data_IF_122039745607
#
_entry.id   IF_122039745607
#
_cell.length_a   1.000
_cell.length_b   1.000
_cell.length_c   1.000
_cell.angle_alpha   90.00
_cell.angle_beta   90.00
_cell.angle_gamma   90.00
#
_symmetry.space_group_name_H-M   'P 1'
#
loop_
_entity.id
_entity.type
_entity.pdbx_description
1 polymer ?
#
# COMPACT_ATOMS: atom_id res chain seq x y z
N UNK A 1 -12.49 -5.08 -6.13
CA UNK A 1 -13.19 -4.56 -4.91
C UNK A 1 -13.67 -3.26 -4.82
N UNK A 2 -13.90 -2.33 -6.05
CA UNK A 2 -14.57 -1.30 -6.65
C UNK A 2 -15.92 -1.77 -7.31
N UNK A 3 -16.01 -2.77 -7.34
CA UNK A 3 -17.14 -3.24 -8.02
C UNK A 3 -18.72 -3.58 -7.21
N UNK A 4 -17.83 -4.14 -5.83
CA UNK A 4 -18.75 -4.07 -4.34
C UNK A 4 -18.66 -2.84 -3.50
N UNK A 5 -18.50 -2.38 -4.10
CA UNK A 5 -17.71 -1.05 -3.26
C UNK A 5 -19.42 -0.78 -2.32
N UNK A 6 -20.61 -0.54 -2.48
CA UNK A 6 -21.75 -0.27 -1.81
C UNK A 6 -21.54 -1.48 -0.88
N UNK A 7 -21.41 -2.44 -0.54
CA UNK A 7 -21.36 -3.11 0.73
C UNK A 7 -19.96 -3.31 1.10
N UNK A 8 -19.61 -2.53 0.86
CA UNK A 8 -18.17 -2.47 1.97
C UNK A 8 -17.82 -1.34 2.74
N UNK A 9 -18.74 -0.22 2.17
CA UNK A 9 -18.50 1.30 2.88
C UNK A 9 -18.60 1.38 4.20
N UNK A 10 -19.21 0.33 4.99
CA UNK A 10 -18.67 0.34 6.27
C UNK A 10 -18.17 -0.57 6.76
N UNK A 11 -17.36 -1.18 6.12
CA UNK A 11 -16.37 -2.70 6.73
C UNK A 11 -15.25 -1.70 7.21
N UNK A 12 -14.60 -2.02 8.34
CA UNK A 12 -12.48 -1.78 8.88
C UNK A 12 -12.23 -2.25 7.64
N UNK A 13 -10.75 -1.53 8.32
CA UNK A 13 -9.89 -1.90 7.57
C UNK A 13 -9.03 -3.23 7.02
N UNK A 14 -9.21 -4.07 8.52
CA UNK A 14 -9.68 -5.72 8.86
C UNK A 14 -10.02 -6.69 7.71
N UNK A 15 -11.21 -5.75 7.70
CA UNK A 15 -12.23 -6.33 6.56
C UNK A 15 -11.77 -6.14 5.36
N UNK A 16 -11.97 -5.03 5.06
CA UNK A 16 -11.14 -4.77 3.51
C UNK A 16 -10.08 -5.18 3.18
N UNK A 17 -9.12 -5.08 4.34
CA UNK A 17 -7.92 -6.45 3.55
C UNK A 17 -8.33 -7.83 3.86
N UNK A 18 -9.12 -8.05 4.57
CA UNK A 18 -9.67 -9.67 3.98
C UNK A 18 -10.01 -9.94 2.65
N UNK A 19 -11.13 -9.07 2.44
CA UNK A 19 -11.62 -9.10 1.07
C UNK A 19 -10.50 -9.15 -0.02
N UNK A 20 -9.37 -8.07 0.13
CA UNK A 20 -8.69 -7.58 -0.98
C UNK A 20 -7.60 -9.01 -0.86
N UNK A 21 -7.14 -9.48 0.41
CA UNK A 21 -6.56 -10.83 0.25
C UNK A 21 -7.19 -12.14 0.23
N UNK A 22 -8.71 -12.05 -0.32
CA UNK A 22 -8.94 -13.61 -0.68
C UNK A 22 -9.50 -13.25 -1.79
N UNK A 23 -9.31 -11.67 -2.90
CA UNK A 23 -10.00 -11.44 -4.14
C UNK A 23 -8.43 -11.91 -5.15
N UNK A 24 -7.16 -11.19 -4.48
CA UNK A 24 -5.71 -11.54 -5.12
C UNK A 24 -5.67 -13.20 -4.85
N UNK A 25 -5.90 -14.11 -4.37
CA UNK A 25 -5.17 -15.31 -4.26
C UNK A 25 -5.77 -15.82 -5.01
N UNK A 26 -4.74 -16.40 -5.98
CA UNK A 26 -4.73 -17.65 -7.36
C UNK A 26 -3.40 -17.88 -7.36
N UNK A 27 -3.84 -19.37 -7.79
CA UNK A 27 -2.38 -20.35 -8.34
C UNK A 27 -0.85 -19.91 -8.34
N UNK A 28 -0.41 -20.02 -7.84
CA UNK A 28 1.22 -19.24 -7.22
C UNK A 28 1.43 -17.90 -6.97
N UNK A 29 0.02 -17.32 -6.48
CA UNK A 29 -0.06 -16.30 -6.32
C UNK A 29 -0.56 -16.35 -4.19
N UNK A 30 0.25 -16.18 -3.43
CA UNK A 30 -0.43 -16.80 -1.80
C UNK A 30 -0.04 -15.29 -1.48
N UNK A 31 -1.31 -14.93 -0.82
CA UNK A 31 -1.73 -13.59 -0.49
C UNK A 31 -2.49 -13.92 1.23
N UNK A 32 -1.51 -13.79 1.85
CA UNK A 32 -1.93 -14.22 4.03
C UNK A 32 -2.10 -12.47 4.84
N UNK A 33 -2.88 -12.59 5.66
CA UNK A 33 -2.77 -11.31 6.39
C UNK A 33 -2.25 -11.74 7.41
N UNK A 34 -1.23 -11.14 8.41
CA UNK A 34 -1.18 -10.95 9.53
C UNK A 34 0.44 -12.16 9.29
N UNK A 35 1.12 -12.00 8.31
CA UNK A 35 2.06 -13.55 8.57
C UNK A 35 3.71 -13.02 8.89
N UNK A 36 3.86 -12.03 9.57
CA UNK A 36 5.07 -11.36 9.77
C UNK A 36 6.05 -11.16 11.21
N UNK A 37 6.88 -11.58 11.72
CA UNK A 37 7.69 -11.48 12.43
C UNK A 37 7.86 -10.11 13.08
N UNK A 38 8.12 -9.58 12.45
CA UNK A 38 8.42 -8.05 13.24
C UNK A 38 7.56 -6.94 13.08
N UNK A 39 5.72 -7.50 13.61
CA UNK A 39 4.67 -6.89 13.36
C UNK A 39 3.71 -7.29 12.58
N UNK A 40 2.53 -6.62 12.53
CA UNK A 40 1.35 -7.22 12.22
C UNK A 40 1.26 -6.29 10.67
N UNK A 41 1.98 -6.96 9.60
CA UNK A 41 1.82 -6.70 8.00
C UNK A 41 0.50 -6.69 8.10
N UNK A 42 -0.20 -5.71 7.24
CA UNK A 42 -1.57 -5.68 6.99
C UNK A 42 -2.12 -7.34 5.65
N UNK A 43 -0.94 -7.09 4.59
CA UNK A 43 -0.94 -8.41 3.95
C UNK A 43 0.74 -8.82 3.38
N UNK A 44 1.05 -9.76 3.41
CA UNK A 44 2.38 -10.40 2.71
C UNK A 44 1.40 -11.05 1.65
N UNK A 45 2.22 -10.72 0.26
CA UNK A 45 1.97 -11.36 -0.99
C UNK A 45 3.44 -11.62 -1.37
N UNK A 46 3.04 -13.29 -1.41
CA UNK A 46 4.55 -14.25 -1.94
C UNK A 46 3.91 -14.82 -3.08
N UNK A 47 5.12 -14.95 -4.30
CA UNK A 47 4.75 -15.07 -5.78
C UNK A 47 5.49 -16.58 -5.20
N UNK A 48 4.90 -17.67 -5.51
CA UNK A 48 5.18 -18.90 -4.89
C UNK A 48 5.87 -19.66 -6.93
N UNK A 49 5.60 -19.54 -7.67
CA UNK A 49 5.70 -19.92 -8.99
C UNK A 49 7.57 -19.21 -9.84
N UNK A 50 7.64 -18.07 -8.95
CA UNK A 50 8.55 -17.92 -9.69
C UNK A 50 9.87 -18.43 -9.06
N UNK A 51 10.97 -18.86 -10.21
CA UNK A 51 12.02 -19.36 -10.03
C UNK A 51 13.30 -19.05 -8.38
N UNK A 52 12.48 -17.54 -8.25
CA UNK A 52 13.27 -16.94 -6.35
C UNK A 52 12.08 -16.68 -5.91
N UNK A 53 11.13 -17.23 -4.91
CA UNK A 53 9.79 -16.62 -4.07
C UNK A 53 10.50 -15.28 -3.94
N UNK A 54 9.85 -14.76 -4.49
CA UNK A 54 9.78 -13.02 -3.85
C UNK A 54 8.74 -12.61 -2.80
N UNK A 55 8.82 -11.70 -1.80
CA UNK A 55 8.00 -11.55 -0.93
C UNK A 55 7.58 -9.93 -1.35
N UNK A 56 6.46 -9.39 -1.14
CA UNK A 56 6.46 -8.16 -1.00
C UNK A 56 5.18 -7.94 -0.03
N UNK A 57 5.49 -6.77 1.03
CA UNK A 57 5.00 -6.28 2.49
C UNK A 57 3.72 -5.30 1.56
N UNK A 58 2.35 -5.14 1.83
CA UNK A 58 1.78 -4.44 2.19
C UNK A 58 0.91 -3.87 3.37
N UNK A 59 0.75 -2.47 3.68
CA UNK A 59 0.18 -1.87 4.55
C UNK A 59 -1.24 -1.13 3.75
N UNK A 60 -1.89 -1.24 4.61
CA UNK A 60 -3.66 -1.04 4.26
C UNK A 60 -4.07 -0.16 5.30
N UNK A 61 -4.78 1.04 4.44
CA UNK A 61 -5.72 1.73 5.41
C UNK A 61 -6.94 2.43 4.41
N UNK A 62 -7.57 2.81 5.54
CA UNK A 62 -8.75 3.95 5.29
C UNK A 62 -8.40 5.10 5.09
N UNK A 63 -8.47 6.08 3.89
CA UNK A 63 -7.72 7.16 4.01
C UNK A 63 -8.44 8.07 5.16
N UNK A 64 -7.23 8.66 5.65
CA UNK A 64 -7.74 9.49 6.93
C UNK A 64 -7.04 11.17 6.72
N UNK A 65 -6.50 11.10 5.49
CA UNK A 65 -5.37 12.45 5.44
C UNK A 65 -3.91 12.22 5.42
N UNK A 66 -3.54 12.97 4.74
CA UNK A 66 -1.51 13.13 4.22
C UNK A 66 -1.05 12.59 5.41
N UNK A 67 -1.06 12.76 6.82
CA UNK A 67 -0.45 12.89 8.42
C UNK A 67 -0.67 10.86 7.97
N UNK A 68 -1.89 10.41 8.26
CA UNK A 68 -2.07 9.16 8.12
C UNK A 68 -1.10 8.11 6.74
N UNK A 69 -1.84 8.43 5.84
CA UNK A 69 -0.83 8.19 4.83
C UNK A 69 0.48 8.06 5.02
N UNK A 70 1.79 8.68 5.51
CA UNK A 70 2.66 9.31 6.25
C UNK A 70 3.14 8.04 6.94
N UNK A 71 2.20 8.14 7.77
CA UNK A 71 2.49 7.08 9.00
C UNK A 71 2.26 5.28 8.20
N UNK A 72 1.47 5.17 7.36
CA UNK A 72 1.19 4.16 7.06
C UNK A 72 2.76 3.48 5.87
N UNK A 73 3.20 4.95 5.37
CA UNK A 73 3.97 4.76 4.39
C UNK A 73 5.43 3.78 5.66
N UNK A 74 5.46 5.19 7.01
CA UNK A 74 6.99 4.43 7.86
C UNK A 74 6.59 3.29 8.46
N UNK A 75 5.29 2.76 8.80
CA UNK A 75 4.89 1.43 8.97
C UNK A 75 5.95 0.29 8.26
N UNK A 76 5.19 0.28 6.91
CA UNK A 76 5.47 -0.25 6.25
C UNK A 76 7.05 -0.37 5.76
N UNK A 77 8.11 0.42 5.82
CA UNK A 77 9.26 1.11 5.00
C UNK A 77 10.09 0.64 6.55
N UNK A 78 9.80 1.49 7.71
CA UNK A 78 10.71 1.36 8.90
C UNK A 78 10.57 0.06 10.00
N UNK A 79 9.30 -0.26 9.80
CA UNK A 79 8.89 -1.35 10.61
C UNK A 79 8.67 -3.08 10.28
N UNK A 80 7.98 -2.91 9.13
CA UNK A 80 7.54 -4.01 8.46
C UNK A 80 9.07 -4.80 7.55
N UNK A 81 9.36 -3.78 6.42
CA UNK A 81 10.72 -4.09 5.76
C UNK A 81 11.85 -4.18 6.34
N UNK A 82 12.67 -5.05 5.62
CA UNK A 82 13.91 -4.85 6.57
C UNK A 82 15.11 -4.59 4.80
N UNK A 83 14.57 -3.79 4.06
CA UNK A 83 15.47 -3.49 3.24
C UNK A 83 15.47 -4.70 2.12
N UNK A 84 15.13 -5.77 2.32
CA UNK A 84 15.55 -6.67 1.31
C UNK A 84 14.36 -6.88 0.25
N UNK A 85 12.75 -6.28 0.76
CA UNK A 85 12.12 -6.11 -0.10
C UNK A 85 12.25 -4.50 -0.75
N UNK A 86 12.76 -4.92 -2.37
CA UNK A 86 12.99 -3.80 -2.84
C UNK A 86 11.56 -3.33 -2.88
N UNK A 87 10.28 -3.58 -3.11
CA UNK A 87 8.76 -3.25 -3.34
C UNK A 87 8.16 -3.44 -2.09
N UNK A 88 6.97 -2.44 -1.39
CA UNK A 88 6.04 -2.97 -0.71
C UNK A 88 4.89 -2.02 -1.37
N UNK A 89 3.79 -2.12 -0.76
CA UNK A 89 2.84 -1.54 -1.23
C UNK A 89 1.85 -0.78 0.12
N UNK A 90 1.32 0.55 -0.32
CA UNK A 90 0.21 0.96 0.07
C UNK A 90 -1.06 1.42 -0.05
N UNK A 91 -2.07 0.43 0.56
CA UNK A 91 -4.07 0.57 0.26
C UNK A 91 -4.36 1.18 0.92
N UNK A 92 -4.73 2.15 0.10
CA UNK A 92 -5.58 2.84 0.40
C UNK A 92 -7.08 2.98 0.07
N UNK A 93 -8.16 2.77 1.25
CA UNK A 93 -9.64 2.86 0.95
C UNK A 93 -9.76 4.35 1.36
N UNK A 94 -10.73 4.96 0.43
CA UNK A 94 -11.22 5.99 -0.20
C UNK A 94 -12.86 6.22 0.08
N UNK A 95 -13.37 6.43 1.37
CA UNK A 95 -14.82 6.36 1.42
C UNK A 95 -15.49 7.85 1.20
N UNK A 96 -14.54 8.90 0.43
CA UNK A 96 -14.82 9.93 0.16
C UNK A 96 -14.98 10.43 -1.14
N UNK A 97 -15.81 11.48 -1.39
CA UNK A 97 -16.06 11.40 -2.79
C UNK A 97 -14.46 12.05 -3.73
N UNK A 98 -13.99 12.95 -4.81
CA UNK A 98 -13.56 13.26 -5.70
C UNK A 98 -12.06 12.28 -5.21
N UNK A 99 -11.19 11.08 -5.56
CA UNK A 99 -10.38 10.61 -4.91
C UNK A 99 -9.29 11.00 -5.76
N UNK A 100 -9.78 10.98 -7.07
CA UNK A 100 -8.99 12.07 -8.28
C UNK A 100 -8.00 13.41 -7.75
N UNK A 101 -8.81 14.01 -6.91
CA UNK A 101 -8.25 15.25 -6.49
C UNK A 101 -7.16 15.25 -5.10
N UNK A 102 -8.24 14.03 -4.19
CA UNK A 102 -7.74 13.55 -3.39
C UNK A 102 -6.01 13.15 -3.28
N UNK A 103 -6.09 12.70 -4.19
CA UNK A 103 -4.52 11.63 -4.68
C UNK A 103 -3.85 12.78 -5.15
N UNK A 104 -4.07 13.44 -5.97
CA UNK A 104 -3.00 14.58 -6.47
C UNK A 104 -2.92 15.29 -5.21
N UNK A 105 -3.63 16.15 -4.46
CA UNK A 105 -3.28 17.13 -3.54
C UNK A 105 -2.31 16.40 -2.67
N UNK A 106 -2.66 14.48 -2.01
CA UNK A 106 -1.69 13.63 -1.72
C UNK A 106 -0.06 13.67 -1.97
N UNK A 107 -0.32 13.54 -3.43
CA UNK A 107 0.86 13.46 -3.99
C UNK A 107 1.67 14.74 -4.06
N UNK A 108 1.34 15.56 -4.47
CA UNK A 108 1.22 17.18 -3.92
C UNK A 108 2.21 17.35 -2.89
N UNK A 109 1.77 17.11 -1.96
CA UNK A 109 2.33 17.38 -0.43
C UNK A 109 3.04 16.24 0.41
N UNK A 110 3.05 14.88 -0.38
CA UNK A 110 4.62 14.17 -0.15
C UNK A 110 5.66 14.87 -1.23
N UNK A 111 5.69 15.28 -2.39
CA UNK A 111 6.73 16.05 -2.91
C UNK A 111 7.59 16.98 -2.09
N UNK A 112 6.61 17.97 -1.42
CA UNK A 112 7.00 19.01 -0.24
C UNK A 112 7.92 18.69 0.70
N UNK A 113 6.92 17.44 1.12
CA UNK A 113 7.38 16.79 2.40
C UNK A 113 8.68 16.19 2.61
N UNK A 114 8.04 15.30 1.58
CA UNK A 114 9.25 13.39 1.52
C UNK A 114 9.10 13.14 2.35
N UNK A 115 7.90 12.61 2.66
CA UNK A 115 7.72 11.90 3.93
C UNK A 115 8.23 10.38 4.07
N UNK A 116 8.70 9.85 5.57
CA UNK A 116 9.26 8.30 5.53
C UNK A 116 10.64 8.61 4.93
N UNK A 117 11.48 9.15 4.92
CA UNK A 117 12.50 9.41 4.13
C UNK A 117 12.37 9.20 2.22
N UNK A 118 11.30 9.94 1.78
CA UNK A 118 11.03 9.58 0.05
C UNK A 118 12.18 10.33 -0.91
N UNK A 119 12.60 9.53 -1.60
CA UNK A 119 13.70 9.91 -2.44
C UNK A 119 13.50 10.32 -3.46
N UNK A 120 13.01 11.61 -3.40
CA UNK A 120 13.09 12.24 -5.27
C UNK A 120 11.27 12.70 -5.02
N UNK A 121 10.65 12.96 -6.32
CA UNK A 121 9.35 13.15 -6.36
C UNK A 121 8.68 11.61 -6.40
N UNK A 122 7.43 11.64 -6.86
CA UNK A 122 6.43 10.70 -6.80
C UNK A 122 6.66 10.28 -8.76
N UNK A 123 6.32 8.85 -8.83
CA UNK A 123 5.94 8.86 -10.22
C UNK A 123 4.91 8.20 -10.81
N UNK A 124 4.33 8.52 -11.82
CA UNK A 124 3.05 8.15 -12.46
C UNK A 124 2.97 6.49 -12.16
N UNK A 125 2.01 5.67 -12.26
CA UNK A 125 1.49 4.26 -12.11
C UNK A 125 0.97 4.31 -13.33
N UNK A 126 0.58 3.07 -14.05
CA UNK A 126 -0.11 2.79 -15.24
C UNK A 126 -1.85 2.85 -14.18
N UNK A 127 -2.07 2.31 -13.25
CA UNK A 127 -3.30 2.04 -12.39
C UNK A 127 -3.79 3.02 -12.20
N UNK A 128 -4.84 3.63 -12.80
CA UNK A 128 -5.62 4.87 -12.22
C UNK A 128 -5.69 4.82 -10.69
N UNK A 129 -5.51 5.90 -10.32
CA UNK A 129 -5.38 6.61 -9.32
C UNK A 129 -4.31 5.75 -7.94
N UNK A 130 -3.13 5.34 -8.83
CA UNK A 130 -2.20 4.80 -8.29
C UNK A 130 -0.90 5.59 -8.80
N UNK A 131 0.26 5.58 -7.67
CA UNK A 131 1.30 6.05 -8.10
C UNK A 131 2.40 5.47 -7.34
N UNK A 132 4.18 5.82 -7.47
CA UNK A 132 5.19 5.41 -6.95
C UNK A 132 5.92 6.47 -6.40
N UNK A 133 6.62 5.98 -5.19
CA UNK A 133 7.64 6.66 -4.33
C UNK A 133 8.55 5.79 -3.94
N UNK A 134 9.81 6.50 -3.94
CA UNK A 134 11.36 5.35 -3.66
C UNK A 134 11.28 6.15 -2.44
N UNK A 135 12.03 5.27 -1.19
CA UNK A 135 12.26 5.19 0.12
C UNK A 135 13.05 4.90 0.76
N UNK A 136 14.23 5.48 1.45
CA UNK A 136 15.51 5.25 1.52
C UNK A 136 14.94 4.22 2.96
N UNK A 137 15.52 2.82 3.01
CA UNK A 137 15.63 1.75 4.24
C UNK A 137 17.06 2.58 5.22
N UNK A 138 16.71 2.28 6.78
CA UNK A 138 17.52 2.11 7.08
C UNK A 138 19.32 1.02 6.50
N UNK A 139 18.76 0.31 6.17
CA UNK A 139 20.20 -0.69 5.53
C UNK A 139 20.48 0.29 4.16
N UNK A 140 20.10 1.38 4.16
CA UNK A 140 20.52 2.28 3.15
C UNK A 140 19.98 2.07 1.36
N UNK A 141 19.21 0.58 1.10
CA UNK A 141 18.68 0.31 0.21
C UNK A 141 17.52 1.49 -0.28
N UNK A 142 17.13 1.46 -1.22
CA UNK A 142 15.65 2.06 -1.64
C UNK A 142 14.28 1.33 -2.03
N UNK A 143 13.37 1.62 -0.96
CA UNK A 143 12.10 0.54 -1.60
C UNK A 143 11.40 1.53 -1.94
N UNK A 144 11.03 0.73 -3.12
CA UNK A 144 9.64 1.40 -4.47
C UNK A 144 8.16 0.84 -3.44
N UNK A 145 7.46 1.99 -3.14
CA UNK A 145 6.60 1.78 -2.93
C UNK A 145 5.80 2.34 -4.08
N UNK A 146 4.41 0.89 -3.88
CA UNK A 146 3.48 1.84 -5.06
C UNK A 146 2.36 1.74 -3.83
N UNK A 147 1.81 3.26 -4.13
CA UNK A 147 0.48 3.55 -3.56
C UNK A 147 -0.69 2.92 -4.43
N UNK A 148 -1.72 2.15 -3.90
CA UNK A 148 -2.84 1.74 -4.94
C UNK A 148 -4.03 2.41 -3.79
N UNK A 149 -4.85 3.48 -4.34
CA UNK A 149 -5.93 3.95 -3.85
C UNK A 149 -6.87 3.03 -4.44
N UNK A 150 -7.93 2.82 -3.89
CA UNK A 150 -8.73 2.30 -3.87
C UNK A 150 -10.11 3.01 -3.93
N UNK A 151 -11.43 3.12 -4.41
CA UNK A 151 -12.61 3.95 -4.70
C UNK A 151 -13.45 3.57 -3.26
N UNK A 152 -13.81 3.39 -3.17
CA UNK A 152 -15.36 2.71 -2.20
C UNK A 152 -16.40 3.83 -2.04
N UNK A 153 -16.21 5.45 -2.52
CA UNK A 153 -17.34 5.96 -2.69
C UNK A 153 -17.96 5.84 -4.20
N UNK A 154 -19.00 5.22 -4.12
CA UNK A 154 -20.41 5.12 -5.16
C UNK A 154 -21.20 6.25 -4.84
#
# INVERSE_FOLDING_TARGET
>A
MEAEAHHLTADSEEKLSAFLAAALRMPGLAVTREGYSNGRVDLTIRAESMMFPEQRLAEAKIYAGPTYHAQAIEQLVSRYSTGRQGRGYVVEYFKKPGIAELVLRLRKKADADLPAYQHGATFDHPMKWAYVSDHRHVSAELIHVVHVNVNLHR
#
